data_IF_017931043062
#
_entry.id   IF_017931043062
#
_cell.length_a   1.000
_cell.length_b   1.000
_cell.length_c   1.000
_cell.angle_alpha   90.00
_cell.angle_beta   90.00
_cell.angle_gamma   90.00
#
_symmetry.space_group_name_H-M   'P 1'
#
loop_
_entity.id
_entity.type
_entity.pdbx_description
1 polymer ?
#
# COMPACT_ATOMS: atom_id res chain seq x y z
N UNK A 1 46.04 -37.33 -17.30
CA UNK A 1 45.09 -37.48 -16.18
C UNK A 1 46.67 -38.53 -15.21
N UNK A 2 47.40 -38.10 -15.32
CA UNK A 2 48.53 -38.89 -14.89
C UNK A 2 49.45 -37.61 -13.94
N UNK A 3 49.37 -35.97 -13.73
CA UNK A 3 50.06 -34.98 -13.21
C UNK A 3 49.74 -34.80 -11.52
N UNK A 4 48.38 -34.55 -11.30
CA UNK A 4 47.34 -34.22 -10.65
C UNK A 4 47.63 -35.04 -8.93
N UNK A 5 48.12 -36.44 -9.31
CA UNK A 5 48.47 -37.53 -7.84
C UNK A 5 49.51 -37.37 -6.81
N UNK A 6 50.87 -36.43 -7.29
CA UNK A 6 51.73 -36.35 -6.73
C UNK A 6 51.87 -35.13 -5.69
N UNK A 7 50.88 -34.27 -5.72
CA UNK A 7 50.87 -33.19 -4.86
C UNK A 7 49.89 -33.24 -3.54
N UNK A 8 49.34 -34.30 -3.84
CA UNK A 8 47.82 -34.66 -2.52
C UNK A 8 48.37 -35.88 -1.53
N UNK A 9 50.42 -36.59 -1.63
CA UNK A 9 50.61 -37.49 -0.79
C UNK A 9 51.37 -36.83 0.32
N UNK A 10 51.33 -35.41 0.59
CA UNK A 10 52.36 -35.48 1.95
C UNK A 10 51.76 -34.72 3.37
N UNK A 11 50.06 -35.00 3.15
CA UNK A 11 49.55 -34.24 4.20
C UNK A 11 48.94 -35.47 4.29
N UNK A 12 48.96 -36.75 5.51
CA UNK A 12 48.39 -37.78 5.88
C UNK A 12 46.81 -37.95 7.00
N UNK A 13 46.07 -36.82 6.22
CA UNK A 13 44.66 -36.63 6.68
C UNK A 13 43.78 -37.27 5.85
N UNK A 14 42.83 -38.53 6.25
CA UNK A 14 41.93 -39.14 5.28
C UNK A 14 40.78 -37.85 4.87
N UNK A 15 41.10 -37.96 3.42
CA UNK A 15 39.66 -37.09 2.50
C UNK A 15 38.45 -37.85 2.74
N UNK A 16 37.31 -37.56 3.65
CA UNK A 16 36.21 -38.47 3.57
C UNK A 16 35.54 -37.53 2.77
N UNK A 17 35.05 -38.08 1.53
CA UNK A 17 34.44 -37.03 0.55
C UNK A 17 33.02 -36.95 1.24
N UNK A 18 32.83 -35.62 1.00
CA UNK A 18 31.54 -34.96 1.13
C UNK A 18 30.23 -35.64 0.55
N UNK A 19 30.23 -36.77 0.16
CA UNK A 19 29.25 -37.72 -0.57
C UNK A 19 29.09 -38.97 0.96
N UNK A 20 29.92 -39.02 1.88
CA UNK A 20 29.27 -39.98 2.94
C UNK A 20 28.96 -39.06 4.21
N UNK A 21 28.70 -37.89 4.08
CA UNK A 21 27.71 -36.75 5.10
C UNK A 21 26.72 -36.68 4.57
N UNK A 22 26.30 -36.44 3.17
CA UNK A 22 25.41 -36.10 2.34
C UNK A 22 24.50 -37.30 2.22
N UNK A 23 25.09 -38.48 1.85
CA UNK A 23 24.36 -40.00 1.75
C UNK A 23 23.77 -39.91 3.06
N UNK A 24 24.42 -39.90 4.37
CA UNK A 24 23.92 -39.94 5.44
C UNK A 24 22.49 -39.25 5.89
N UNK A 25 22.18 -38.10 4.91
CA UNK A 25 20.96 -37.22 5.50
C UNK A 25 20.03 -37.50 5.03
N UNK A 26 20.38 -37.86 2.80
CA UNK A 26 19.50 -38.22 2.20
C UNK A 26 18.91 -39.92 2.40
N UNK A 27 19.12 -40.06 3.29
CA UNK A 27 18.94 -41.86 3.35
C UNK A 27 17.17 -42.32 3.29
N UNK A 28 16.27 -41.45 3.29
CA UNK A 28 14.83 -41.76 3.27
C UNK A 28 14.56 -41.04 1.97
N UNK A 29 13.48 -41.52 1.51
CA UNK A 29 12.79 -40.84 0.09
C UNK A 29 12.07 -39.11 0.69
N UNK A 30 11.12 -39.34 2.30
CA UNK A 30 10.92 -38.21 2.69
C UNK A 30 12.06 -36.88 2.89
N UNK A 31 12.92 -37.61 3.40
CA UNK A 31 13.98 -36.24 3.29
C UNK A 31 14.59 -35.87 1.86
N UNK A 32 14.72 -36.76 1.37
CA UNK A 32 15.31 -36.10 -0.41
C UNK A 32 14.02 -35.43 -0.77
N UNK A 33 13.01 -35.65 -0.94
CA UNK A 33 11.75 -34.75 -1.30
C UNK A 33 11.89 -32.94 -0.67
N UNK A 34 11.82 -33.36 0.97
CA UNK A 34 12.25 -32.11 1.45
C UNK A 34 13.63 -31.52 1.55
N UNK A 35 14.78 -32.03 0.96
CA UNK A 35 16.08 -31.85 0.18
C UNK A 35 15.77 -31.11 -1.23
N UNK A 36 14.91 -31.50 -1.77
CA UNK A 36 15.09 -30.73 -3.39
C UNK A 36 13.91 -29.80 -3.34
N UNK A 37 13.31 -29.31 -2.53
CA UNK A 37 12.44 -28.76 -2.51
C UNK A 37 12.99 -27.34 -1.78
N UNK A 38 13.63 -27.58 -0.56
CA UNK A 38 14.06 -26.48 -0.01
C UNK A 38 15.05 -26.04 -1.15
N UNK A 39 16.13 -27.17 -1.86
CA UNK A 39 16.81 -26.43 -2.65
C UNK A 39 16.59 -25.74 -3.54
N UNK A 40 15.02 -26.21 -4.54
CA UNK A 40 14.22 -25.44 -5.90
C UNK A 40 14.11 -23.86 -5.04
N UNK A 41 13.81 -23.96 -3.79
CA UNK A 41 13.05 -22.53 -3.08
C UNK A 41 14.45 -21.90 -3.32
N UNK A 42 15.01 -22.33 -2.59
CA UNK A 42 16.83 -21.55 -2.08
C UNK A 42 17.42 -21.24 -3.49
N UNK A 43 17.47 -22.16 -4.70
CA UNK A 43 17.51 -22.00 -5.66
C UNK A 43 17.13 -20.38 -6.64
N UNK A 44 15.97 -21.21 -6.67
CA UNK A 44 14.79 -19.59 -7.22
C UNK A 44 14.94 -18.35 -6.47
N UNK A 45 14.32 -18.32 -5.20
CA UNK A 45 14.92 -17.10 -4.01
C UNK A 45 16.17 -16.30 -4.20
N UNK A 46 17.36 -17.22 -4.55
CA UNK A 46 18.63 -16.50 -3.92
C UNK A 46 19.47 -16.51 -5.13
N UNK A 47 19.71 -18.32 -5.76
CA UNK A 47 19.83 -18.71 -7.00
C UNK A 47 19.91 -17.53 -8.48
N UNK A 48 18.85 -17.50 -8.48
CA UNK A 48 17.95 -16.71 -9.96
C UNK A 48 18.61 -15.57 -9.72
N UNK A 49 18.03 -14.33 -8.63
CA UNK A 49 19.14 -12.89 -8.01
C UNK A 49 19.83 -13.03 -8.31
N UNK A 50 20.96 -13.97 -8.20
CA UNK A 50 22.62 -13.48 -7.77
C UNK A 50 22.80 -13.59 -9.34
N UNK A 51 22.34 -14.03 -10.02
CA UNK A 51 23.08 -14.49 -11.21
C UNK A 51 23.36 -13.21 -11.93
N UNK A 52 22.41 -12.75 -12.55
CA UNK A 52 22.58 -11.02 -13.33
C UNK A 52 23.52 -9.98 -12.73
N UNK A 53 23.45 -9.86 -11.53
CA UNK A 53 24.59 -8.71 -10.91
C UNK A 53 26.00 -9.37 -11.22
N UNK A 54 26.27 -10.66 -11.59
CA UNK A 54 27.26 -11.68 -11.78
C UNK A 54 27.70 -11.03 -12.84
N UNK A 55 27.14 -10.68 -14.06
CA UNK A 55 27.31 -10.09 -15.66
C UNK A 55 26.95 -9.13 -15.77
N UNK A 56 26.61 -8.08 -14.74
CA UNK A 56 26.82 -6.77 -14.46
C UNK A 56 25.53 -6.03 -14.72
N UNK A 57 24.38 -7.04 -15.02
CA UNK A 57 23.04 -6.64 -15.11
C UNK A 57 22.23 -6.76 -13.51
N UNK A 58 21.37 -5.52 -13.70
CA UNK A 58 20.47 -5.40 -12.61
C UNK A 58 19.46 -6.95 -12.60
N UNK A 59 19.17 -7.28 -11.26
CA UNK A 59 18.24 -8.31 -10.82
C UNK A 59 16.94 -7.41 -10.60
N UNK A 60 15.93 -7.76 -11.13
CA UNK A 60 14.35 -7.73 -10.45
C UNK A 60 14.20 -8.80 -9.55
N UNK A 61 13.39 -8.42 -8.50
CA UNK A 61 13.10 -8.72 -7.62
C UNK A 61 11.80 -10.25 -8.28
N UNK A 62 11.72 -10.91 -7.62
CA UNK A 62 10.60 -12.85 -8.46
C UNK A 62 9.57 -12.38 -7.63
N UNK A 63 8.56 -12.17 -8.81
CA UNK A 63 7.12 -12.05 -8.35
C UNK A 63 6.61 -13.11 -7.20
N UNK A 64 6.64 -13.34 -6.23
CA UNK A 64 5.43 -14.30 -5.29
C UNK A 64 4.98 -15.68 -6.29
N UNK A 65 4.46 -14.90 -7.51
CA UNK A 65 3.30 -15.74 -8.34
C UNK A 65 4.37 -17.19 -8.76
N UNK A 66 5.42 -16.42 -9.35
CA UNK A 66 6.67 -17.35 -10.02
C UNK A 66 6.96 -18.47 -9.38
N UNK A 67 7.45 -17.73 -8.34
CA UNK A 67 7.98 -18.77 -7.43
C UNK A 67 6.93 -20.20 -6.76
N UNK A 68 5.80 -19.55 -6.61
CA UNK A 68 4.76 -21.12 -6.45
C UNK A 68 4.16 -21.75 -7.36
N UNK A 69 4.63 -21.46 -8.69
CA UNK A 69 4.01 -21.95 -10.20
C UNK A 69 5.51 -22.85 -9.75
N UNK A 70 6.56 -22.47 -9.63
CA UNK A 70 7.80 -23.63 -9.57
C UNK A 70 7.76 -24.82 -9.30
N UNK A 71 7.70 -24.02 -7.16
CA UNK A 71 7.63 -24.58 -6.48
C UNK A 71 6.05 -26.28 -6.65
N UNK A 72 5.19 -25.40 -7.15
CA UNK A 72 4.11 -26.54 -7.20
C UNK A 72 4.76 -27.33 -8.32
N UNK A 73 5.41 -27.33 -9.70
CA UNK A 73 6.01 -28.02 -10.46
C UNK A 73 7.16 -28.71 -10.14
N UNK A 74 8.22 -28.50 -8.86
CA UNK A 74 8.84 -29.18 -8.51
C UNK A 74 7.86 -30.05 -7.21
N UNK A 75 7.02 -29.93 -6.90
CA UNK A 75 6.22 -31.08 -5.99
C UNK A 75 5.68 -31.78 -6.22
N UNK A 76 5.04 -31.44 -8.25
CA UNK A 76 4.30 -32.68 -8.74
C UNK A 76 5.44 -33.72 -8.91
N UNK A 77 6.77 -33.18 -9.61
CA UNK A 77 7.92 -33.87 -10.10
C UNK A 77 8.25 -35.06 -9.22
N UNK A 78 8.44 -34.39 -7.47
CA UNK A 78 8.55 -35.45 -6.37
C UNK A 78 7.70 -36.21 -6.07
N UNK A 79 6.41 -35.91 -5.78
CA UNK A 79 5.38 -36.97 -5.76
C UNK A 79 5.23 -38.07 -6.74
N UNK A 80 5.47 -37.60 -8.25
CA UNK A 80 5.26 -38.61 -9.31
C UNK A 80 6.71 -39.63 -9.05
N UNK A 81 7.82 -39.20 -8.94
CA UNK A 81 9.09 -39.91 -8.54
C UNK A 81 8.77 -40.64 -7.09
N UNK A 82 7.99 -40.04 -5.98
CA UNK A 82 7.68 -40.98 -4.68
C UNK A 82 6.89 -41.77 -4.99
N UNK A 83 6.06 -41.82 -5.98
CA UNK A 83 5.14 -42.44 -6.19
C UNK A 83 5.00 -43.70 -6.72
N UNK A 84 5.85 -43.70 -7.87
CA UNK A 84 6.48 -44.62 -8.94
C UNK A 84 6.91 -46.07 -8.55
N UNK A 85 7.09 -46.26 -7.08
CA UNK A 85 7.65 -47.65 -6.39
C UNK A 85 6.93 -47.58 -5.15
N UNK A 86 6.34 -48.72 -5.25
CA UNK A 86 5.29 -48.66 -3.69
C UNK A 86 6.63 -49.00 -2.28
N UNK A 87 7.76 -49.29 -2.51
CA UNK A 87 8.56 -49.35 -1.63
C UNK A 87 8.86 -47.89 -1.36
N UNK A 88 9.18 -46.72 -1.86
CA UNK A 88 9.47 -45.53 -2.16
C UNK A 88 8.60 -44.92 -0.87
N UNK A 89 7.20 -45.55 -1.69
CA UNK A 89 5.86 -44.74 -1.21
C UNK A 89 5.54 -45.00 0.31
N UNK A 90 5.78 -46.18 0.44
CA UNK A 90 5.94 -46.85 2.04
C UNK A 90 6.79 -46.20 2.46
N UNK A 91 8.18 -46.11 2.65
CA UNK A 91 9.33 -45.07 3.15
C UNK A 91 9.30 -44.12 3.21
N UNK A 92 8.49 -43.35 2.06
CA UNK A 92 7.91 -41.76 2.14
C UNK A 92 7.19 -41.28 3.25
N UNK A 93 6.09 -41.95 3.55
CA UNK A 93 4.87 -42.37 4.58
C UNK A 93 5.35 -42.75 5.66
N UNK A 94 6.43 -43.29 6.14
CA UNK A 94 7.11 -43.91 7.61
C UNK A 94 6.84 -42.40 8.57
N UNK A 95 7.26 -41.82 8.46
CA UNK A 95 7.91 -40.61 9.17
C UNK A 95 6.11 -39.51 9.65
N UNK A 96 5.51 -39.21 8.57
CA UNK A 96 4.46 -38.87 9.07
C UNK A 96 3.46 -39.76 9.72
N UNK A 97 3.34 -40.78 9.16
CA UNK A 97 2.23 -42.40 9.87
C UNK A 97 2.95 -42.23 11.77
N UNK A 98 4.39 -42.33 11.80
CA UNK A 98 5.00 -42.33 13.14
C UNK A 98 4.45 -41.15 14.02
N UNK A 99 4.59 -40.33 13.39
CA UNK A 99 3.84 -38.94 14.10
C UNK A 99 2.46 -39.00 14.58
N UNK A 100 1.49 -39.11 13.37
CA UNK A 100 0.27 -38.83 13.59
C UNK A 100 -0.27 -40.12 14.33
N UNK A 101 0.44 -41.58 13.83
CA UNK A 101 -0.42 -42.77 14.72
C UNK A 101 0.09 -43.14 15.83
N UNK A 102 1.30 -43.30 15.74
CA UNK A 102 2.24 -44.06 16.84
C UNK A 102 1.42 -43.56 18.55
N UNK A 103 1.03 -44.40 19.34
CA UNK A 103 0.78 -44.03 20.88
C UNK A 103 2.03 -43.46 21.72
N UNK A 104 3.25 -43.47 21.36
CA UNK A 104 4.55 -43.08 22.08
C UNK A 104 4.59 -41.65 21.47
N UNK A 105 4.04 -41.28 20.19
CA UNK A 105 4.53 -39.75 20.03
C UNK A 105 3.23 -38.90 20.44
N UNK A 106 2.73 -39.24 20.90
CA UNK A 106 0.99 -38.28 21.41
C UNK A 106 1.64 -36.66 21.78
N UNK A 107 2.54 -36.55 22.48
CA UNK A 107 3.03 -35.26 22.79
C UNK A 107 3.46 -34.33 21.65
N UNK A 108 4.56 -34.95 20.61
CA UNK A 108 4.90 -34.46 19.29
C UNK A 108 3.34 -33.78 18.35
N UNK A 109 2.42 -35.06 18.18
CA UNK A 109 1.26 -35.02 17.88
C UNK A 109 0.37 -33.72 18.21
N UNK A 110 0.15 -33.46 19.87
CA UNK A 110 -0.44 -32.52 20.11
C UNK A 110 0.43 -31.32 19.90
N UNK A 111 2.04 -31.22 20.16
CA UNK A 111 2.58 -29.77 19.69
C UNK A 111 2.08 -29.62 18.53
N UNK A 112 2.11 -30.45 17.18
CA UNK A 112 1.59 -30.09 15.74
C UNK A 112 0.13 -29.49 15.73
N UNK A 113 -0.62 -30.34 16.48
CA UNK A 113 -1.76 -29.48 16.08
C UNK A 113 -1.83 -28.20 16.93
N UNK A 114 -0.99 -28.02 17.56
CA UNK A 114 -1.01 -26.36 18.59
C UNK A 114 -0.59 -25.58 17.81
N UNK A 115 0.58 -25.98 17.04
CA UNK A 115 2.36 -24.93 16.59
C UNK A 115 1.55 -24.49 15.11
N UNK A 116 1.09 -25.56 14.14
CA UNK A 116 0.73 -25.17 13.16
C UNK A 116 -0.20 -24.22 12.96
N UNK A 117 -1.32 -24.49 13.74
CA UNK A 117 -2.57 -24.08 13.20
C UNK A 117 -1.95 -22.11 14.25
N UNK A 118 -0.85 -21.72 15.03
CA UNK A 118 -0.93 -20.74 15.70
C UNK A 118 0.02 -20.44 14.43
N UNK A 119 1.24 -20.96 13.56
CA UNK A 119 1.51 -20.49 12.50
C UNK A 119 0.89 -19.55 11.61
N UNK A 120 -0.50 -20.57 10.96
CA UNK A 120 -1.38 -20.44 10.38
C UNK A 120 -1.95 -18.92 10.25
N UNK A 121 -2.12 -18.81 11.62
CA UNK A 121 -3.16 -17.53 12.60
C UNK A 121 -2.24 -16.47 12.56
N UNK A 122 -0.83 -16.73 13.32
CA UNK A 122 0.28 -15.54 13.51
C UNK A 122 0.57 -15.17 11.62
N UNK A 123 0.61 -15.61 11.09
CA UNK A 123 1.06 -15.52 9.49
C UNK A 123 -0.15 -15.05 8.41
N UNK A 124 -1.58 -15.29 8.88
CA UNK A 124 -2.70 -14.81 8.20
C UNK A 124 -2.84 -13.26 8.95
N UNK A 125 -2.80 -13.23 10.36
CA UNK A 125 -2.72 -12.12 11.29
C UNK A 125 -1.63 -10.89 10.41
N UNK A 126 -0.34 -11.18 10.50
CA UNK A 126 0.40 -10.17 9.88
C UNK A 126 0.32 -10.28 8.44
N UNK A 127 0.19 -10.88 7.21
CA UNK A 127 -0.59 -10.48 6.00
C UNK A 127 -1.39 -10.44 5.73
N UNK A 128 -2.42 -10.23 6.69
CA UNK A 128 -3.64 -9.04 6.85
C UNK A 128 -3.80 -7.79 7.34
N UNK A 129 -2.61 -7.58 8.03
CA UNK A 129 -2.47 -6.11 9.20
C UNK A 129 -2.72 -4.94 7.62
N UNK A 130 -3.46 -3.99 7.46
CA UNK A 130 -3.48 -3.10 6.57
C UNK A 130 -2.73 -2.08 6.73
N UNK A 131 -2.03 -1.56 5.77
CA UNK A 131 -0.56 -0.65 5.69
C UNK A 131 -1.53 0.45 5.52
N UNK A 132 -1.64 1.69 6.71
CA UNK A 132 -1.85 2.69 6.54
C UNK A 132 -0.89 3.63 5.97
N UNK A 133 0.17 3.07 5.54
CA UNK A 133 1.33 4.40 5.17
C UNK A 133 0.60 4.97 3.54
N UNK A 134 1.39 5.90 3.31
CA UNK A 134 0.84 6.62 1.83
C UNK A 134 1.69 6.09 0.81
N UNK A 135 0.40 5.44 0.00
CA UNK A 135 1.03 4.84 -1.19
C UNK A 135 2.25 6.46 -1.77
N UNK A 136 3.17 5.41 -2.20
CA UNK A 136 4.12 6.54 -2.70
C UNK A 136 4.11 7.42 -4.16
N UNK A 137 2.71 7.30 -4.61
CA UNK A 137 2.21 8.00 -5.48
C UNK A 137 2.67 9.49 -5.53
N UNK A 138 2.94 10.07 -6.85
CA UNK A 138 2.93 11.38 -6.73
C UNK A 138 1.70 12.32 -7.03
N UNK A 139 1.01 12.84 -5.56
CA UNK A 139 0.05 13.63 -5.25
C UNK A 139 -0.14 14.84 -6.29
N UNK A 140 -1.03 15.14 -7.14
CA UNK A 140 -1.23 16.19 -7.49
C UNK A 140 -2.16 16.39 -6.53
N UNK A 141 -1.45 17.44 -5.94
CA UNK A 141 -1.81 18.45 -4.61
C UNK A 141 -3.09 19.20 -4.96
N UNK A 142 -3.23 20.05 -6.11
CA UNK A 142 -4.89 20.33 -6.68
C UNK A 142 -5.22 19.16 -8.09
N UNK A 143 -5.96 18.57 -7.90
CA UNK A 143 -6.53 18.01 -9.19
C UNK A 143 -7.21 18.87 -10.10
N UNK A 144 -7.59 19.02 -11.09
CA UNK A 144 -8.06 19.06 -11.92
C UNK A 144 -9.72 19.87 -11.55
N UNK A 145 -10.05 20.62 -11.52
CA UNK A 145 -11.54 20.92 -11.21
C UNK A 145 -12.64 20.44 -12.25
N UNK A 146 -13.92 19.69 -12.04
CA UNK A 146 -14.47 19.57 -12.95
C UNK A 146 -15.07 20.91 -14.00
N UNK A 147 -15.60 20.97 -14.81
CA UNK A 147 -15.83 21.94 -15.83
C UNK A 147 -17.79 22.69 -15.06
N UNK A 148 -18.22 21.71 -14.70
CA UNK A 148 -19.69 21.31 -13.29
C UNK A 148 -19.51 21.05 -12.87
N UNK A 149 -20.24 21.43 -11.61
CA UNK A 149 -21.09 20.41 -10.94
C UNK A 149 -22.79 20.67 -10.83
N UNK A 150 -23.27 19.61 -10.76
CA UNK A 150 -24.82 19.63 -9.47
C UNK A 150 -24.75 19.47 -8.03
N UNK A 151 -25.12 21.35 -7.53
CA UNK A 151 -24.97 21.17 -6.53
C UNK A 151 -26.73 21.64 -6.21
N UNK A 152 -27.01 20.44 -5.13
CA UNK A 152 -28.85 20.37 -4.58
C UNK A 152 -30.21 20.13 -5.80
N UNK A 153 -29.18 19.79 -6.77
CA UNK A 153 -30.10 19.79 -8.39
C UNK A 153 -29.95 20.52 -9.11
N UNK A 154 -29.64 21.44 -9.23
CA UNK A 154 -28.93 22.62 -10.02
C UNK A 154 -27.85 22.20 -10.68
N UNK A 155 -27.36 22.53 -11.74
CA UNK A 155 -26.19 22.62 -12.68
C UNK A 155 -25.81 23.67 -12.68
N UNK A 156 -23.94 23.85 -12.20
CA UNK A 156 -23.53 24.99 -11.45
C UNK A 156 -21.92 24.58 -13.02
N UNK A 157 -21.79 25.68 -13.16
CA UNK A 157 -20.52 25.72 -14.20
C UNK A 157 -19.20 26.66 -13.32
N UNK A 158 -18.27 25.55 -12.90
CA UNK A 158 -17.41 26.39 -12.53
C UNK A 158 -16.35 27.26 -12.94
N UNK A 159 -16.06 26.69 -14.44
CA UNK A 159 -15.11 27.66 -15.63
C UNK A 159 -15.68 29.21 -15.21
N UNK A 160 -14.75 30.13 -14.61
CA UNK A 160 -14.75 31.39 -14.86
C UNK A 160 -15.94 31.69 -14.19
N UNK A 161 -16.60 30.83 -12.62
CA UNK A 161 -17.22 31.18 -11.79
C UNK A 161 -16.62 32.31 -11.06
N UNK A 162 -16.92 33.61 -10.30
CA UNK A 162 -16.72 34.12 -9.72
C UNK A 162 -17.64 34.01 -8.15
N UNK A 163 -17.16 34.66 -7.18
CA UNK A 163 -18.12 34.28 -5.85
C UNK A 163 -18.90 35.41 -5.95
N UNK A 164 -20.09 34.91 -5.99
CA UNK A 164 -21.38 36.59 -6.24
C UNK A 164 -21.04 36.99 -5.00
N UNK A 165 -20.81 36.67 -4.33
CA UNK A 165 -21.38 37.80 -2.55
C UNK A 165 -20.06 38.67 -2.87
N UNK A 166 -19.03 38.82 -3.36
CA UNK A 166 -18.30 39.30 -3.68
C UNK A 166 -18.72 41.06 -4.51
N UNK A 167 -19.63 41.03 -5.17
CA UNK A 167 -20.57 42.22 -5.94
C UNK A 167 -21.90 42.12 -4.73
N UNK A 168 -22.18 41.56 -4.38
CA UNK A 168 -23.70 41.65 -3.95
C UNK A 168 -23.64 41.32 -2.29
N UNK A 169 -24.58 42.60 -1.64
CA UNK A 169 -24.71 42.87 -0.55
C UNK A 169 -23.37 43.53 0.14
N UNK A 170 -23.21 42.93 1.81
CA UNK A 170 -22.45 43.49 2.27
C UNK A 170 -21.07 42.05 2.84
N UNK A 171 -19.77 42.87 2.03
CA UNK A 171 -18.65 41.88 2.54
C UNK A 171 -18.25 41.29 3.88
N UNK A 172 -18.91 42.29 5.12
CA UNK A 172 -18.90 42.08 6.84
C UNK A 172 -19.09 41.31 7.08
N UNK A 173 -20.78 41.24 6.69
CA UNK A 173 -21.90 40.42 6.97
C UNK A 173 -21.38 39.39 6.36
N UNK A 174 -21.27 38.67 5.20
CA UNK A 174 -20.67 37.38 4.65
C UNK A 174 -19.51 36.81 5.01
N UNK A 175 -18.30 37.49 5.74
CA UNK A 175 -17.13 37.33 6.48
C UNK A 175 -17.58 36.83 8.09
N UNK A 176 -18.40 37.76 8.69
CA UNK A 176 -18.93 37.06 9.96
C UNK A 176 -20.09 35.80 9.69
N UNK A 177 -20.61 35.68 8.68
CA UNK A 177 -21.75 34.38 8.16
C UNK A 177 -20.54 33.07 8.42
N UNK A 178 -19.75 33.67 7.42
CA UNK A 178 -18.24 32.59 6.88
C UNK A 178 -17.73 32.34 7.94
N UNK A 179 -17.46 33.10 8.89
CA UNK A 179 -16.83 32.80 10.37
C UNK A 179 -17.92 31.88 10.97
N UNK A 180 -19.10 32.11 11.56
CA UNK A 180 -19.92 31.56 12.19
C UNK A 180 -19.78 29.87 11.56
N UNK A 181 -20.20 29.39 10.33
CA UNK A 181 -20.36 28.36 9.16
C UNK A 181 -18.42 27.73 10.16
N UNK A 182 -17.84 28.05 9.35
CA UNK A 182 -16.61 27.32 9.60
C UNK A 182 -16.44 27.05 11.27
N UNK A 183 -16.74 27.79 11.84
CA UNK A 183 -16.58 27.45 13.64
C UNK A 183 -17.49 26.41 13.95
N UNK A 184 -18.78 26.02 13.32
CA UNK A 184 -19.25 25.36 13.63
C UNK A 184 -19.27 23.87 12.96
N UNK A 185 -18.54 23.98 11.93
CA UNK A 185 -18.21 22.92 10.76
C UNK A 185 -17.07 22.22 10.45
N UNK A 186 -16.39 23.19 10.16
CA UNK A 186 -15.08 23.07 9.62
C UNK A 186 -13.83 23.01 10.71
N UNK A 187 -14.00 23.43 11.97
CA UNK A 187 -13.10 23.82 13.04
C UNK A 187 -12.70 22.74 13.48
N UNK A 188 -13.31 21.60 13.33
CA UNK A 188 -13.17 19.99 14.30
C UNK A 188 -11.69 19.95 13.32
N UNK A 189 -11.55 19.65 12.35
CA UNK A 189 -10.44 19.22 11.26
C UNK A 189 -9.69 20.36 10.85
N UNK A 190 -10.02 21.45 10.44
CA UNK A 190 -9.15 22.34 9.65
C UNK A 190 -8.53 23.04 11.48
N UNK A 191 -8.96 23.40 12.42
CA UNK A 191 -8.43 24.42 13.96
C UNK A 191 -8.78 25.71 13.33
N UNK A 192 -8.52 26.18 14.69
CA UNK A 192 -8.60 27.81 14.59
C UNK A 192 -7.71 29.01 13.65
N UNK A 193 -6.66 28.42 13.53
CA UNK A 193 -5.31 29.07 13.06
C UNK A 193 -5.36 28.04 11.71
N UNK A 194 -6.47 27.99 10.92
CA UNK A 194 -6.19 27.80 9.68
C UNK A 194 -5.33 26.91 9.06
N UNK A 195 -5.00 25.64 10.14
CA UNK A 195 -3.20 25.33 9.54
C UNK A 195 -3.57 24.09 8.98
N UNK A 196 -4.87 23.00 8.95
CA UNK A 196 -5.12 21.97 9.31
C UNK A 196 -4.88 21.11 10.20
N UNK A 197 -4.72 21.61 11.84
CA UNK A 197 -4.80 21.03 13.01
C UNK A 197 -5.49 21.28 13.98
N UNK A 198 -6.73 20.66 13.41
CA UNK A 198 -8.05 20.47 14.30
C UNK A 198 -7.72 19.40 15.53
N UNK A 199 -9.02 19.45 16.22
CA UNK A 199 -8.79 18.00 16.87
C UNK A 199 -8.75 16.79 16.87
N UNK A 200 -9.41 16.78 15.36
CA UNK A 200 -9.65 15.33 14.56
C UNK A 200 -8.54 15.23 13.44
N UNK A 201 -7.33 16.60 13.05
CA UNK A 201 -6.54 16.23 12.09
C UNK A 201 -5.80 15.37 12.29
N UNK A 202 -5.34 14.40 13.06
CA UNK A 202 -4.35 13.42 13.55
C UNK A 202 -5.14 12.01 13.10
N UNK A 203 -6.35 11.39 12.95
CA UNK A 203 -7.04 10.79 12.86
C UNK A 203 -6.94 10.74 11.24
N UNK A 204 -6.52 11.31 9.75
CA UNK A 204 -6.69 11.24 8.80
C UNK A 204 -5.41 10.92 8.28
N UNK A 205 -5.31 10.34 7.46
CA UNK A 205 -3.81 10.67 6.04
C UNK A 205 -4.04 11.05 5.08
N UNK A 206 -3.53 11.65 4.48
CA UNK A 206 -3.24 12.75 4.97
C UNK A 206 -4.01 13.59 5.84
N UNK A 207 -3.41 14.05 6.64
CA UNK A 207 -3.78 15.82 7.20
C UNK A 207 -4.62 16.49 6.31
N UNK A 208 -5.49 17.32 7.26
CA UNK A 208 -6.09 18.44 5.87
C UNK A 208 -4.82 19.48 6.24
N UNK A 209 -5.38 20.43 4.93
CA UNK A 209 -4.15 21.13 4.46
C UNK A 209 -4.01 22.03 5.36
N UNK A 210 -2.94 23.17 5.29
CA UNK A 210 -3.04 23.88 5.82
C UNK A 210 -3.42 25.03 5.01
N UNK A 211 -4.03 26.22 4.98
CA UNK A 211 -4.59 27.17 4.20
C UNK A 211 -3.84 28.54 4.25
N UNK A 212 -2.96 28.56 5.38
CA UNK A 212 -1.87 29.19 5.93
C UNK A 212 -0.43 29.40 4.89
N UNK A 213 -0.53 28.75 3.94
CA UNK A 213 0.77 28.98 2.99
C UNK A 213 0.15 28.73 1.77
N UNK A 214 1.47 30.15 0.92
CA UNK A 214 1.25 29.88 -0.29
C UNK A 214 0.93 29.56 -1.25
N UNK A 215 1.06 27.81 -1.19
CA UNK A 215 1.08 26.90 -2.14
C UNK A 215 0.12 26.25 -1.96
N UNK A 216 -0.94 26.71 -0.88
CA UNK A 216 -2.28 25.96 -1.05
C UNK A 216 -3.59 26.64 -1.91
N UNK A 217 -4.11 27.38 -0.50
CA UNK A 217 -5.73 27.91 -1.12
C UNK A 217 -5.49 29.19 -1.66
N UNK A 218 -4.04 29.92 -1.81
CA UNK A 218 -3.73 31.19 -2.93
C UNK A 218 -3.51 30.41 -3.78
N UNK A 219 -3.19 29.46 -4.30
CA UNK A 219 -3.34 28.64 -5.89
C UNK A 219 -4.54 28.18 -6.78
N UNK A 220 -5.89 28.51 -5.90
CA UNK A 220 -7.11 27.91 -6.10
C UNK A 220 -8.12 29.60 -6.23
N UNK A 221 -8.49 28.99 -7.22
CA UNK A 221 -9.89 30.05 -7.18
C UNK A 221 -10.84 29.82 -6.49
N UNK A 222 -11.71 30.97 -6.39
CA UNK A 222 -12.89 30.33 -5.14
C UNK A 222 -13.91 29.21 -5.72
N UNK A 223 -14.23 29.15 -7.01
CA UNK A 223 -14.91 28.03 -7.52
C UNK A 223 -14.18 26.97 -7.35
N UNK A 224 -13.01 26.76 -7.24
CA UNK A 224 -12.20 25.31 -7.23
C UNK A 224 -12.50 24.95 -5.47
N UNK A 225 -12.51 26.35 -4.61
CA UNK A 225 -13.38 25.46 -3.27
C UNK A 225 -14.27 25.73 -2.91
N UNK A 226 -15.39 25.88 -3.73
CA UNK A 226 -16.90 26.15 -3.36
C UNK A 226 -16.75 24.49 -3.61
N UNK A 227 -16.55 24.12 -5.01
CA UNK A 227 -16.57 22.37 -5.38
C UNK A 227 -15.96 21.46 -3.97
N UNK A 228 -14.44 21.96 -3.53
CA UNK A 228 -14.08 20.86 -2.58
C UNK A 228 -15.20 21.06 -1.60
N UNK A 229 -15.79 21.76 -0.59
CA UNK A 229 -16.72 21.93 0.12
C UNK A 229 -17.85 21.49 -0.04
N UNK A 230 -18.42 21.91 -1.26
CA UNK A 230 -19.77 21.50 -1.75
C UNK A 230 -19.82 19.61 -1.72
N UNK A 231 -18.59 18.77 -2.15
CA UNK A 231 -18.48 17.60 -2.73
C UNK A 231 -17.36 17.08 -1.75
N UNK A 232 -16.34 17.22 -1.40
CA UNK A 232 -15.87 16.69 -0.22
C UNK A 232 -14.94 15.74 -0.87
N UNK A 233 -15.07 14.41 -0.16
CA UNK A 233 -13.73 13.34 -0.86
C UNK A 233 -14.70 12.67 -1.91
N UNK A 234 -16.15 12.25 -1.55
CA UNK A 234 -16.44 11.41 -2.62
C UNK A 234 -16.49 12.13 -4.24
N UNK A 235 -16.69 11.21 -5.13
CA UNK A 235 -16.08 11.68 -6.18
C UNK A 235 -15.08 12.42 -6.91
N UNK A 236 -14.09 12.45 -6.08
CA UNK A 236 -12.86 12.80 -6.58
C UNK A 236 -12.15 12.22 -8.21
N UNK A 237 -11.49 12.82 -8.42
CA UNK A 237 -10.93 12.04 -10.10
C UNK A 237 -9.96 11.33 -9.52
N UNK A 238 -9.59 10.32 -10.34
CA UNK A 238 -8.36 9.10 -9.91
C UNK A 238 -7.24 9.85 -9.67
N UNK A 239 -6.82 10.97 -10.17
CA UNK A 239 -5.26 11.75 -10.17
C UNK A 239 -5.77 12.41 -8.42
N UNK A 240 -6.86 12.47 -7.74
CA UNK A 240 -6.69 12.60 -6.63
C UNK A 240 -6.45 11.39 -5.47
N UNK A 241 -6.89 10.20 -6.39
CA UNK A 241 -6.78 9.01 -5.23
C UNK A 241 -5.29 8.50 -5.36
N UNK A 242 -5.32 7.68 -4.10
CA UNK A 242 -6.13 6.81 -3.54
C UNK A 242 -6.63 6.92 -2.15
N UNK A 243 -6.84 8.34 -1.70
CA UNK A 243 -7.21 8.97 -0.90
C UNK A 243 -8.53 9.85 -0.69
N UNK A 244 -9.73 9.01 -0.74
CA UNK A 244 -10.99 10.04 -0.61
C UNK A 244 -10.31 10.95 0.60
N UNK A 245 -10.58 11.60 0.18
CA UNK A 245 -10.21 12.87 1.53
C UNK A 245 -11.42 12.49 2.44
N UNK A 246 -11.02 12.70 3.65
CA UNK A 246 -12.31 12.38 4.81
C UNK A 246 -13.15 13.76 4.97
N UNK A 247 -12.68 14.39 3.95
CA UNK A 247 -13.55 15.95 4.40
C UNK A 247 -15.13 15.57 3.55
N UNK A 248 -16.12 16.10 4.37
CA UNK A 248 -17.40 15.59 4.07
C UNK A 248 -18.13 16.36 2.86
N UNK A 249 -19.17 15.59 2.27
CA UNK A 249 -19.56 16.60 1.36
C UNK A 249 -20.76 17.86 2.02
N UNK A 250 -20.71 18.55 2.10
CA UNK A 250 -21.30 19.83 2.18
C UNK A 250 -22.90 20.37 1.74
N UNK A 251 -22.55 20.18 0.54
CA UNK A 251 -23.83 20.27 -0.37
C UNK A 251 -25.37 19.83 -0.17
N UNK A 252 -25.22 18.97 1.06
CA UNK A 252 -26.56 18.46 1.94
C UNK A 252 -26.91 19.32 3.11
N UNK A 253 -25.86 20.03 3.79
CA UNK A 253 -25.97 20.75 4.66
C UNK A 253 -25.84 22.18 4.97
N UNK A 254 -25.32 22.48 4.17
CA UNK A 254 -24.76 23.99 3.69
C UNK A 254 -25.79 24.39 2.19
N UNK A 255 -26.07 25.51 2.50
CA UNK A 255 -26.58 26.51 1.47
C UNK A 255 -25.38 26.92 0.43
N UNK A 256 -25.49 27.83 -0.92
CA UNK A 256 -24.62 27.93 -2.09
C UNK A 256 -23.62 29.25 -1.53
N UNK A 257 -24.90 30.06 -0.47
CA UNK A 257 -24.46 31.44 -0.02
C UNK A 257 -23.21 31.42 1.14
N UNK A 258 -23.85 29.91 2.14
CA UNK A 258 -23.15 29.99 3.73
C UNK A 258 -21.86 28.79 3.31
N UNK A 259 -21.29 28.39 1.75
CA UNK A 259 -20.23 28.01 1.23
C UNK A 259 -19.32 29.00 1.11
N UNK A 260 -19.86 30.46 0.17
CA UNK A 260 -19.46 31.39 -0.56
C UNK A 260 -18.87 31.96 0.63
N UNK A 261 -19.68 32.36 1.74
CA UNK A 261 -20.00 32.88 2.92
C UNK A 261 -18.14 32.26 3.50
N UNK A 262 -18.22 31.00 3.60
CA UNK A 262 -16.99 30.03 4.39
C UNK A 262 -15.36 30.76 3.54
N UNK A 263 -15.73 30.48 2.29
CA UNK A 263 -14.44 30.96 1.23
C UNK A 263 -14.25 32.36 1.50
N UNK A 264 -15.45 33.07 1.44
CA UNK A 264 -14.98 34.64 2.13
C UNK A 264 -13.97 34.64 3.26
N UNK A 265 -14.34 34.32 4.63
CA UNK A 265 -13.78 34.24 5.66
C UNK A 265 -12.41 33.50 5.49
N UNK A 266 -12.23 32.36 4.43
CA UNK A 266 -10.79 31.83 4.31
C UNK A 266 -9.78 32.59 3.97
N UNK A 267 -10.14 33.18 2.73
CA UNK A 267 -9.16 34.46 2.20
C UNK A 267 -8.94 35.25 2.96
N UNK A 268 -10.36 36.38 3.63
CA UNK A 268 -10.08 37.77 3.92
C UNK A 268 -9.09 36.95 5.70
N UNK A 269 -9.39 35.89 6.03
CA UNK A 269 -8.72 35.48 7.09
C UNK A 269 -7.26 35.31 7.03
N UNK A 270 -7.11 34.52 6.32
CA UNK A 270 -5.22 33.89 5.80
C UNK A 270 -4.89 35.18 5.24
N UNK A 271 -5.72 36.28 5.02
CA UNK A 271 -4.72 37.57 3.95
C UNK A 271 -4.78 37.21 2.58
N UNK A 272 -5.20 36.14 1.97
CA UNK A 272 -4.58 35.74 0.25
C UNK A 272 -5.53 36.15 -0.50
N UNK A 273 -4.92 36.37 -1.75
CA UNK A 273 -6.31 36.55 -2.87
C UNK A 273 -5.93 35.25 -3.41
N UNK A 274 -7.65 34.89 -3.84
CA UNK A 274 -8.14 33.86 -4.80
C UNK A 274 -7.18 34.21 -5.97
N UNK A 275 -6.78 32.88 -6.80
CA UNK A 275 -6.65 33.16 -8.26
C UNK A 275 -7.51 33.61 -8.86
N UNK A 276 -7.20 34.55 -9.75
CA UNK A 276 -8.26 34.90 -10.67
C UNK A 276 -8.06 34.19 -12.32
N UNK A 277 -8.85 34.31 -12.86
CA UNK A 277 -8.39 33.69 -14.47
C UNK A 277 -7.84 34.43 -15.08
N UNK A 278 -6.96 34.11 -15.95
CA UNK A 278 -5.95 35.20 -17.01
C UNK A 278 -7.54 36.16 -17.76
N UNK A 279 -7.40 36.93 -17.94
CA UNK A 279 -8.10 38.03 -18.98
C UNK A 279 -7.50 37.55 -20.03
N UNK A 280 -7.61 37.11 -21.10
CA UNK A 280 -6.91 36.85 -22.18
C UNK A 280 -6.73 38.64 -22.68
N UNK A 281 -5.83 39.00 -22.48
CA UNK A 281 -5.35 40.80 -22.73
C UNK A 281 -5.61 41.03 -24.30
N UNK A 282 -6.45 41.29 -24.70
CA UNK A 282 -6.65 42.11 -26.02
C UNK A 282 -5.20 42.57 -26.48
N UNK A 283 -4.38 41.54 -27.83
CA UNK A 283 -3.23 41.73 -27.81
C UNK A 283 -3.30 43.00 -28.88
N UNK A 284 -2.62 44.43 -28.28
CA UNK A 284 -2.74 45.76 -29.40
C UNK A 284 -0.89 45.41 -29.68
#
# INVERSE_FOLDING_TARGET
MGALKSVFRLLGAPFRPISSVMGRFLNTPFRQATAVLLFSYVLIEVGIPFIPPVFGMPSAPIPNTVVLEYLIIAIVGILLWVSDNEQRWSEFKQPIHDILVQPDRRVARGALFVIVPALVAAQTYFSAQPDISAPPSFRAIHPAPPSSITFQGEQMVLDGLENPLRSAGSLEEHYETGKQVYYQNCLACHGDGLQGRGHYAPAFNPAPLSFQDAGTIAMLTESFVFWRIAKGGPGLPNEGAPWNSAMPAWENFLTADEIWSVIIFLYEQTGHDPRTWEVEGEEH
#
